data_IF_327196614292
#
_entry.id   IF_327196614292
#
_cell.length_a   1.000
_cell.length_b   1.000
_cell.length_c   1.000
_cell.angle_alpha   90.00
_cell.angle_beta   90.00
_cell.angle_gamma   90.00
#
_symmetry.space_group_name_H-M   'P 1'
#
loop_
_entity.id
_entity.type
_entity.pdbx_description
1 polymer ?
#
# COMPACT_ATOMS: atom_id res chain seq x y z
N UNK A 1 -1.50 9.97 -4.10
CA UNK A 1 -2.41 8.62 -3.54
C UNK A 1 -2.82 7.71 -4.83
N UNK A 2 -1.54 6.89 -6.09
CA UNK A 2 -2.03 6.58 -6.76
C UNK A 2 -2.88 5.21 -6.32
N UNK A 3 -4.00 4.59 -6.66
CA UNK A 3 -4.90 3.85 -6.33
C UNK A 3 -4.78 2.55 -6.88
N UNK A 4 -4.01 1.07 -6.36
CA UNK A 4 -3.91 0.20 -6.80
C UNK A 4 -4.91 -1.00 -6.56
N UNK A 5 -5.59 -1.49 -7.86
CA UNK A 5 -5.90 -2.40 -7.61
C UNK A 5 -5.47 -3.71 -7.75
N UNK A 6 -6.10 -4.78 -6.55
CA UNK A 6 -5.51 -5.86 -6.72
C UNK A 6 -6.41 -7.12 -6.56
N UNK A 7 -6.46 -7.91 -7.25
CA UNK A 7 -7.38 -9.08 -6.67
C UNK A 7 -6.25 -10.47 -5.66
N UNK A 8 -6.64 -9.93 -4.46
CA UNK A 8 -5.89 -10.98 -3.80
C UNK A 8 -7.79 -11.26 -2.92
N UNK A 9 -7.34 -12.90 -2.51
CA UNK A 9 -8.35 -13.57 -2.14
C UNK A 9 -8.96 -12.93 -1.13
N UNK A 10 -10.03 -12.55 -1.12
CA UNK A 10 -11.01 -12.24 0.19
C UNK A 10 -10.51 -13.27 1.45
N UNK A 11 -10.28 -12.75 2.33
CA UNK A 11 -9.79 -13.54 3.73
C UNK A 11 -10.78 -13.56 5.02
N UNK A 12 -11.71 -12.76 4.69
CA UNK A 12 -12.97 -12.59 5.41
C UNK A 12 -14.39 -11.94 5.12
N UNK A 13 -15.57 -12.63 5.27
CA UNK A 13 -16.29 -12.22 5.19
C UNK A 13 -17.05 -11.01 6.02
N UNK A 14 -16.45 -9.63 6.57
CA UNK A 14 -16.76 -8.62 7.07
C UNK A 14 -16.51 -7.47 6.58
N UNK A 15 -15.53 -7.70 4.84
CA UNK A 15 -14.91 -6.53 4.14
C UNK A 15 -15.73 -6.63 2.75
N UNK A 16 -16.73 -7.18 2.95
CA UNK A 16 -17.42 -7.08 1.51
C UNK A 16 -18.29 -6.21 1.23
N UNK A 17 -17.85 -4.85 0.95
CA UNK A 17 -18.72 -4.02 -0.37
C UNK A 17 -19.23 -4.97 -1.56
N UNK A 18 -20.11 -5.30 -1.94
CA UNK A 18 -20.81 -6.07 -3.16
C UNK A 18 -20.67 -4.91 -4.08
N UNK A 19 -19.88 -4.85 -5.25
CA UNK A 19 -20.06 -4.47 -6.20
C UNK A 19 -21.17 -4.88 -7.53
N UNK A 20 -22.25 -3.85 -7.90
CA UNK A 20 -23.25 -4.40 -8.78
C UNK A 20 -22.84 -4.94 -9.70
N UNK A 21 -22.05 -4.37 -10.27
CA UNK A 21 -21.45 -4.89 -11.50
C UNK A 21 -20.47 -5.96 -11.95
N UNK A 22 -20.19 -6.43 -11.42
CA UNK A 22 -18.67 -7.76 -11.04
C UNK A 22 -19.04 -8.96 -10.31
N UNK A 23 -20.34 -8.94 -9.12
CA UNK A 23 -20.73 -10.19 -8.46
C UNK A 23 -19.41 -10.24 -7.17
N UNK A 24 -18.45 -9.27 -7.45
CA UNK A 24 -17.46 -10.49 -6.51
C UNK A 24 -16.82 -9.50 -5.44
N UNK A 25 -16.49 -9.70 -4.27
CA UNK A 25 -15.90 -8.85 -3.16
C UNK A 25 -14.66 -8.24 -3.32
N UNK A 26 -14.66 -6.87 -3.46
CA UNK A 26 -13.73 -5.62 -3.64
C UNK A 26 -13.00 -5.18 -2.42
N UNK A 27 -11.87 -5.63 -1.95
CA UNK A 27 -11.42 -5.21 -1.12
C UNK A 27 -10.48 -3.68 -1.63
N UNK A 28 -11.42 -3.11 -0.80
CA UNK A 28 -10.18 -1.24 -1.72
C UNK A 28 -9.07 -1.16 -0.40
N UNK A 29 -7.68 -1.72 -1.01
CA UNK A 29 -6.66 -1.76 -0.80
C UNK A 29 -5.91 -0.34 -1.24
N UNK A 30 -5.16 0.55 -0.77
CA UNK A 30 -4.31 1.15 -0.39
C UNK A 30 -2.95 1.34 -1.17
N UNK A 31 -2.62 1.37 -1.86
CA UNK A 31 -0.98 1.57 -2.20
C UNK A 31 -0.06 2.74 -2.14
N UNK A 32 0.97 2.88 -0.89
CA UNK A 32 1.53 4.03 -0.95
C UNK A 32 2.98 3.75 -1.55
N UNK A 33 3.52 4.92 -2.13
CA UNK A 33 4.90 4.52 -2.44
C UNK A 33 5.62 6.03 -2.38
N UNK A 34 7.06 5.67 -1.23
CA UNK A 34 7.77 6.85 -0.78
C UNK A 34 9.24 6.19 -1.31
N UNK A 35 10.09 7.84 -1.97
CA UNK A 35 11.43 7.55 -2.07
C UNK A 35 11.90 8.58 -1.02
N UNK A 36 13.07 7.78 -0.14
CA UNK A 36 13.89 7.74 1.18
C UNK A 36 15.15 7.66 0.76
N UNK A 37 15.91 8.78 1.14
CA UNK A 37 17.61 8.74 1.53
C UNK A 37 17.39 6.93 2.58
N UNK A 38 18.69 6.73 2.48
CA UNK A 38 18.89 5.28 2.94
C UNK A 38 18.78 5.08 4.41
N UNK A 39 19.03 5.96 4.92
CA UNK A 39 19.11 6.47 6.45
C UNK A 39 17.53 6.72 7.33
N UNK A 40 17.07 6.97 6.66
CA UNK A 40 15.33 7.48 6.44
C UNK A 40 14.36 6.19 7.07
N UNK A 41 14.93 4.61 6.03
CA UNK A 41 14.08 3.76 6.04
C UNK A 41 13.63 3.03 6.88
N UNK A 42 14.51 2.85 8.29
CA UNK A 42 14.16 2.31 9.03
C UNK A 42 12.58 2.78 9.81
N UNK A 43 13.04 4.42 10.06
CA UNK A 43 12.62 5.39 10.82
C UNK A 43 10.72 5.04 9.91
N UNK A 44 10.75 5.59 8.32
CA UNK A 44 9.47 5.37 7.64
C UNK A 44 8.83 4.57 8.00
N UNK A 45 9.46 3.00 7.60
CA UNK A 45 8.81 1.69 7.88
C UNK A 45 8.28 1.67 9.47
N UNK A 46 9.03 2.20 10.30
CA UNK A 46 8.03 2.28 11.93
C UNK A 46 7.12 3.55 11.91
N UNK A 47 6.87 4.74 11.27
CA UNK A 47 5.70 5.40 10.93
C UNK A 47 4.85 4.28 10.77
N UNK A 48 5.15 3.65 9.31
CA UNK A 48 3.97 3.48 8.60
C UNK A 48 3.90 2.16 9.38
N UNK A 49 4.41 1.48 10.02
CA UNK A 49 3.75 0.15 10.77
C UNK A 49 3.32 0.53 11.99
N UNK A 50 3.52 1.91 12.96
CA UNK A 50 2.58 2.10 13.56
C UNK A 50 1.12 2.76 13.29
N UNK A 51 1.24 3.28 12.23
CA UNK A 51 -0.22 4.01 11.53
C UNK A 51 -0.86 3.64 10.81
N UNK A 52 -0.67 2.35 10.09
CA UNK A 52 -1.29 1.74 8.77
C UNK A 52 -1.60 0.53 9.97
N UNK A 53 -2.15 0.32 11.16
CA UNK A 53 -2.65 -0.62 11.62
C UNK A 53 -4.40 -0.47 11.17
N UNK A 54 -4.57 -1.06 10.38
CA UNK A 54 -6.60 -1.18 10.28
C UNK A 54 -6.57 -1.99 11.67
N UNK A 55 -6.41 -2.75 12.10
CA UNK A 55 -7.15 -3.37 13.44
C UNK A 55 -7.43 -4.82 12.94
N UNK A 56 -7.49 -5.04 11.53
CA UNK A 56 -7.71 -6.48 10.92
C UNK A 56 -6.30 -7.40 11.03
N UNK A 57 -6.26 -8.28 11.04
CA UNK A 57 -5.10 -9.57 11.59
C UNK A 57 -4.25 -9.58 10.18
N UNK A 58 -4.12 -9.10 8.91
CA UNK A 58 -3.45 -8.82 8.04
C UNK A 58 -3.31 -7.22 7.64
N UNK A 59 -2.77 -6.58 8.40
CA UNK A 59 -2.85 -5.11 7.99
C UNK A 59 -1.80 -4.73 7.07
N UNK A 60 -1.75 -5.82 5.86
CA UNK A 60 -0.60 -5.41 4.85
C UNK A 60 0.74 -5.57 5.19
N UNK A 61 1.56 -5.72 4.51
CA UNK A 61 3.35 -5.19 3.97
C UNK A 61 3.74 -3.83 4.05
N UNK A 62 4.88 -3.72 4.62
CA UNK A 62 5.69 -2.38 4.15
C UNK A 62 6.83 -3.49 3.49
N UNK A 63 7.09 -2.84 1.94
CA UNK A 63 8.00 -3.47 1.02
C UNK A 63 9.38 -2.75 0.88
N UNK A 64 10.95 -2.17 1.27
CA UNK A 64 11.69 -2.10 0.96
C UNK A 64 12.48 -2.41 -0.44
N UNK A 65 13.17 -1.34 -1.35
CA UNK A 65 13.41 -1.67 -2.45
C UNK A 65 14.26 -0.36 -2.94
N UNK A 66 15.81 -0.83 -3.64
CA UNK A 66 17.11 -0.20 -3.32
C UNK A 66 16.55 0.51 -4.63
N UNK A 67 16.62 2.12 -4.77
CA UNK A 67 16.61 2.94 -6.27
C UNK A 67 18.20 2.87 -6.55
N UNK A 68 18.82 2.24 -7.58
CA UNK A 68 20.09 2.29 -8.16
C UNK A 68 19.82 3.54 -8.71
N UNK A 69 18.96 4.60 -9.46
CA UNK A 69 19.32 5.73 -9.70
C UNK A 69 17.56 6.51 -9.48
N UNK A 70 17.72 7.99 -9.42
CA UNK A 70 17.00 9.16 -9.39
C UNK A 70 17.88 10.26 -10.22
N UNK A 71 16.60 10.20 -10.98
CA UNK A 71 16.50 11.69 -12.46
C UNK A 71 15.96 12.95 -11.89
N UNK A 72 15.87 14.20 -11.44
CA UNK A 72 15.11 14.90 -11.39
C UNK A 72 14.90 15.05 -12.54
N UNK A 73 13.24 15.78 -12.67
CA UNK A 73 12.45 15.86 -14.40
C UNK A 73 12.60 17.98 -13.97
N UNK A 74 13.73 18.30 -14.80
CA UNK A 74 13.74 19.96 -15.00
C UNK A 74 12.52 20.64 -15.59
N UNK A 75 12.08 21.20 -15.03
CA UNK A 75 11.00 22.25 -15.80
C UNK A 75 11.95 23.31 -17.03
N UNK A 76 11.58 22.87 -18.28
CA UNK A 76 12.27 23.75 -19.25
C UNK A 76 12.14 25.26 -19.15
#
# INVERSE_FOLDING_TARGET
IVGAQSMLKALDSKEQHYSVDLAESVISESRLELLCEDDQVDELVEIIRSKGRTGQPEAGWVVVMDVAKAVRIDVA
#
